data_IF_316294271203
#
_entry.id   IF_316294271203
#
_cell.length_a   1.000
_cell.length_b   1.000
_cell.length_c   1.000
_cell.angle_alpha   90.00
_cell.angle_beta   90.00
_cell.angle_gamma   90.00
#
_symmetry.space_group_name_H-M   'P 1'
#
loop_
_entity.id
_entity.type
_entity.pdbx_description
1 polymer ?
#
# COMPACT_ATOMS: atom_id res chain seq x y z
N UNK A 1 -17.79 -19.53 15.32
CA UNK A 1 -17.05 -18.69 15.70
C UNK A 1 -17.04 -18.38 14.11
N UNK A 2 -16.96 -17.23 13.20
CA UNK A 2 -17.30 -17.02 11.99
C UNK A 2 -15.77 -16.46 12.06
N UNK A 3 -15.22 -16.83 10.31
CA UNK A 3 -13.79 -16.29 9.78
C UNK A 3 -14.02 -14.92 9.16
N UNK A 4 -13.86 -14.00 9.45
CA UNK A 4 -13.91 -12.82 8.35
C UNK A 4 -13.19 -13.28 7.70
N UNK A 5 -12.53 -13.64 6.35
CA UNK A 5 -12.13 -14.06 5.21
C UNK A 5 -12.87 -13.21 4.25
N UNK A 6 -12.64 -11.57 4.12
CA UNK A 6 -12.89 -11.03 2.59
C UNK A 6 -12.43 -11.89 1.36
N UNK A 7 -13.84 -12.40 0.77
CA UNK A 7 -13.18 -12.64 -0.67
C UNK A 7 -12.26 -11.83 -1.29
N UNK A 8 -10.96 -12.17 -1.74
CA UNK A 8 -10.61 -11.51 -2.09
C UNK A 8 -11.00 -11.78 -3.62
N UNK A 9 -11.69 -10.49 -4.56
CA UNK A 9 -12.15 -11.20 -5.61
C UNK A 9 -10.85 -11.48 -7.00
N UNK A 10 -11.50 -12.63 -7.59
CA UNK A 10 -10.57 -13.17 -8.25
C UNK A 10 -9.77 -11.76 -9.20
N UNK A 11 -9.01 -12.16 -9.97
CA UNK A 11 -8.11 -11.21 -10.36
C UNK A 11 -8.60 -11.14 -11.91
N UNK A 12 -9.70 -10.24 -12.00
CA UNK A 12 -10.38 -9.87 -13.32
C UNK A 12 -9.04 -9.38 -14.11
N UNK A 13 -8.82 -9.86 -15.37
CA UNK A 13 -8.05 -9.27 -16.28
C UNK A 13 -7.51 -7.44 -16.47
N UNK A 14 -7.05 -7.34 -15.37
CA UNK A 14 -6.88 -5.55 -15.45
C UNK A 14 -6.53 -5.88 -17.11
N UNK A 15 -7.10 -4.17 -17.50
CA UNK A 15 -7.27 -3.67 -18.64
C UNK A 15 -5.74 -3.26 -18.45
N UNK A 16 -4.55 -3.55 -19.40
CA UNK A 16 -3.38 -2.98 -19.99
C UNK A 16 -2.65 -1.77 -19.24
N UNK A 17 -2.12 -1.63 -18.06
CA UNK A 17 -2.38 -0.67 -17.34
C UNK A 17 -2.26 0.65 -17.99
N UNK A 18 -3.30 1.38 -17.57
CA UNK A 18 -3.74 2.73 -18.67
C UNK A 18 -2.14 3.95 -18.15
N UNK A 19 -1.66 3.18 -18.91
CA UNK A 19 -0.31 4.50 -19.04
C UNK A 19 -0.74 5.94 -19.34
N UNK A 20 -0.53 6.74 -18.68
CA UNK A 20 -0.46 8.34 -19.38
C UNK A 20 0.52 9.00 -20.17
N UNK A 21 1.21 9.76 -20.85
CA UNK A 21 2.41 10.91 -20.65
C UNK A 21 1.38 12.13 -20.15
N UNK A 22 2.24 12.53 -18.95
CA UNK A 22 1.41 13.87 -18.46
C UNK A 22 2.70 14.95 -19.07
N UNK A 23 3.74 14.86 -19.36
CA UNK A 23 4.34 16.07 -20.26
C UNK A 23 5.44 15.33 -21.10
N UNK A 24 5.83 16.13 -22.20
CA UNK A 24 6.03 15.91 -23.50
C UNK A 24 5.44 15.05 -24.34
N UNK A 25 6.31 15.45 -25.54
CA UNK A 25 5.29 14.59 -26.76
C UNK A 25 6.45 13.34 -27.30
N UNK A 26 6.84 12.36 -26.44
CA UNK A 26 7.70 10.99 -26.96
C UNK A 26 7.17 10.86 -28.50
N UNK A 27 8.12 10.39 -29.13
CA UNK A 27 7.97 9.68 -30.36
C UNK A 27 7.15 8.28 -29.80
N UNK A 28 5.99 7.57 -31.35
CA UNK A 28 5.62 6.58 -30.43
C UNK A 28 6.84 5.07 -30.50
N UNK A 29 7.62 4.81 -30.49
CA UNK A 29 8.88 4.01 -30.51
C UNK A 29 9.51 3.89 -29.00
N UNK A 30 9.81 5.84 -28.98
CA UNK A 30 9.93 5.91 -27.43
C UNK A 30 8.81 5.34 -25.87
N UNK A 31 8.08 5.92 -26.37
CA UNK A 31 6.73 5.37 -25.65
C UNK A 31 6.56 3.77 -25.56
N UNK A 32 6.46 3.15 -27.07
CA UNK A 32 6.97 2.03 -26.83
C UNK A 32 7.95 1.18 -26.02
N UNK A 33 8.99 1.46 -26.34
CA UNK A 33 10.09 1.03 -25.27
C UNK A 33 10.00 1.60 -23.73
N UNK A 34 9.20 2.64 -23.28
CA UNK A 34 9.08 2.58 -21.94
C UNK A 34 8.13 1.68 -21.85
N UNK A 35 6.86 1.29 -22.45
CA UNK A 35 6.09 0.41 -21.90
C UNK A 35 6.21 -1.09 -21.66
N UNK A 36 7.60 -1.41 -22.64
CA UNK A 36 8.11 -2.95 -23.04
C UNK A 36 8.91 -3.02 -21.57
N UNK A 37 9.32 -2.32 -21.39
CA UNK A 37 10.71 -2.28 -19.66
C UNK A 37 9.27 -2.45 -18.58
N UNK A 38 8.75 -1.55 -18.85
CA UNK A 38 7.74 -1.58 -17.55
C UNK A 38 6.18 -3.16 -17.72
N UNK A 39 6.36 -3.19 -18.64
CA UNK A 39 5.62 -4.84 -18.57
C UNK A 39 6.71 -5.70 -17.89
N UNK A 40 8.23 -5.97 -18.60
CA UNK A 40 9.13 -6.53 -17.97
C UNK A 40 9.22 -6.95 -16.79
N UNK A 41 9.21 -5.63 -16.17
CA UNK A 41 9.26 -4.90 -14.56
C UNK A 41 8.33 -5.59 -13.49
N UNK A 42 7.14 -5.62 -14.43
CA UNK A 42 5.48 -6.22 -14.02
C UNK A 42 5.53 -7.75 -13.71
N UNK A 43 5.92 -8.41 -14.95
CA UNK A 43 6.32 -9.89 -15.15
C UNK A 43 7.51 -10.34 -14.29
N UNK A 44 8.52 -9.54 -13.89
CA UNK A 44 9.41 -10.11 -12.52
C UNK A 44 8.49 -10.18 -11.42
N UNK A 45 7.93 -8.99 -11.42
CA UNK A 45 7.52 -9.04 -9.77
C UNK A 45 6.49 -9.96 -9.90
N UNK A 46 5.77 -10.37 -10.52
CA UNK A 46 4.27 -11.21 -10.60
C UNK A 46 5.09 -12.59 -10.04
N UNK A 47 6.13 -12.88 -11.44
CA UNK A 47 7.06 -14.29 -11.10
C UNK A 47 7.88 -14.10 -9.88
N UNK A 48 8.25 -13.13 -9.08
CA UNK A 48 9.08 -12.94 -7.81
C UNK A 48 8.08 -13.63 -6.78
N UNK A 49 6.54 -13.37 -6.49
CA UNK A 49 5.27 -13.57 -6.12
C UNK A 49 5.47 -12.41 -5.02
N UNK A 50 4.70 -12.56 -4.76
CA UNK A 50 4.24 -11.11 -3.21
C UNK A 50 5.08 -11.92 -1.88
N UNK A 51 5.83 -11.28 -1.70
CA UNK A 51 6.81 -11.03 -0.28
C UNK A 51 5.33 -11.12 0.24
N UNK A 52 5.10 -12.16 1.49
CA UNK A 52 4.47 -12.35 2.20
C UNK A 52 4.59 -11.45 3.20
N UNK A 53 4.78 -10.35 3.23
CA UNK A 53 4.97 -9.11 4.62
C UNK A 53 3.76 -9.70 5.49
N UNK A 54 4.54 -10.86 6.41
CA UNK A 54 3.87 -11.48 7.47
C UNK A 54 4.28 -10.14 8.74
N UNK A 55 3.94 -8.90 8.92
CA UNK A 55 3.79 -8.40 9.36
C UNK A 55 2.13 -8.43 10.37
N UNK A 56 2.43 -9.41 11.73
CA UNK A 56 1.37 -9.90 12.40
C UNK A 56 0.99 -8.85 12.93
N UNK A 57 -0.38 -8.70 13.24
CA UNK A 57 -1.11 -7.54 12.90
C UNK A 57 -0.85 -6.54 14.69
N UNK A 58 -0.20 -8.54 15.57
CA UNK A 58 0.47 -7.82 17.01
C UNK A 58 1.37 -6.94 16.53
N UNK A 59 2.68 -6.86 16.28
CA UNK A 59 3.51 -6.25 15.96
C UNK A 59 2.76 -4.38 15.73
N UNK A 60 1.78 -4.55 14.96
CA UNK A 60 1.60 -3.08 14.72
C UNK A 60 1.42 -2.11 16.24
N UNK A 61 0.22 -3.53 17.04
CA UNK A 61 -0.33 -2.94 17.99
C UNK A 61 0.49 -2.85 19.39
N UNK A 62 1.26 -3.79 19.48
CA UNK A 62 2.19 -4.14 20.25
C UNK A 62 3.48 -2.90 20.14
N UNK A 63 3.89 -2.27 18.88
CA UNK A 63 4.70 -1.44 18.46
C UNK A 63 3.90 0.25 19.07
N UNK A 64 2.47 0.38 18.59
CA UNK A 64 2.20 1.57 19.25
C UNK A 64 1.77 1.85 20.53
N UNK A 65 1.76 0.44 21.65
CA UNK A 65 1.39 0.38 22.57
C UNK A 65 2.47 0.62 23.51
N UNK A 66 3.77 0.52 22.90
CA UNK A 66 5.10 0.86 23.98
C UNK A 66 5.01 2.40 24.37
N UNK A 67 4.45 3.34 23.23
CA UNK A 67 4.53 5.21 23.95
C UNK A 67 3.47 5.10 25.04
N UNK A 68 2.47 4.43 25.16
CA UNK A 68 1.49 4.15 26.05
C UNK A 68 1.93 3.50 27.69
N UNK A 69 3.06 2.71 27.56
CA UNK A 69 3.49 2.07 28.70
C UNK A 69 3.99 2.80 30.00
N UNK A 70 4.35 4.51 29.67
CA UNK A 70 4.34 5.54 30.47
C UNK A 70 3.44 6.04 31.08
N UNK A 71 3.49 6.85 32.10
CA UNK A 71 2.49 8.15 32.36
C UNK A 71 1.75 9.25 31.13
N UNK A 72 1.13 8.70 31.03
CA UNK A 72 0.23 9.76 29.73
C UNK A 72 0.43 11.19 30.26
N UNK A 73 1.30 12.38 29.80
CA UNK A 73 1.07 13.32 30.58
C UNK A 73 -0.10 14.51 29.66
N UNK A 74 -0.89 14.19 30.75
CA UNK A 74 -1.77 15.49 31.36
C UNK A 74 -1.68 16.84 31.71
N UNK A 75 -2.07 17.82 30.78
CA UNK A 75 -2.29 19.28 31.21
C UNK A 75 -3.36 19.91 31.28
N UNK A 76 -3.36 20.83 32.15
CA UNK A 76 -4.62 21.70 32.00
C UNK A 76 -4.87 22.07 30.88
N UNK A 77 -6.40 21.66 30.23
CA UNK A 77 -7.31 21.83 28.86
C UNK A 77 -6.84 20.86 27.98
N UNK A 78 -5.99 19.60 28.39
CA UNK A 78 -5.61 18.62 27.40
C UNK A 78 -6.90 18.00 26.85
N UNK A 79 -8.14 18.21 27.77
CA UNK A 79 -9.50 17.04 27.15
C UNK A 79 -10.16 18.19 25.99
N UNK A 80 -10.19 19.63 26.39
CA UNK A 80 -10.48 20.65 25.73
C UNK A 80 -10.39 20.78 24.50
N UNK A 81 -9.27 20.62 23.91
CA UNK A 81 -8.53 20.25 22.62
C UNK A 81 -8.72 19.24 21.80
N UNK A 82 -9.46 18.11 22.12
CA UNK A 82 -10.09 17.16 22.06
C UNK A 82 -11.21 17.23 20.89
N UNK A 83 -12.15 18.49 21.93
CA UNK A 83 -13.45 18.84 21.56
C UNK A 83 -13.61 20.01 20.72
N UNK A 84 -12.68 20.45 19.62
CA UNK A 84 -12.91 21.48 18.44
C UNK A 84 -12.04 20.33 17.55
#
# INVERSE_FOLDING_TARGET
MARHAAAVPADEPTPVADVHVVSGEPTPEELAAVIAVLQHQADEAAAAGRAQIEVSPRVGWETSARGLRGPLPHGPGAWARSLR
#
